data_IF_073909324889
#
_entry.id   IF_073909324889
#
_cell.length_a   1.000
_cell.length_b   1.000
_cell.length_c   1.000
_cell.angle_alpha   90.00
_cell.angle_beta   90.00
_cell.angle_gamma   90.00
#
_symmetry.space_group_name_H-M   'P 1'
#
loop_
_entity.id
_entity.type
_entity.pdbx_description
1 polymer ?
#
# COMPACT_ATOMS: atom_id res chain seq x y z
N UNK A 1 19.09 -27.91 -0.33
CA UNK A 1 18.21 -27.11 -1.41
C UNK A 1 18.07 -26.13 -0.18
N UNK A 2 17.68 -25.02 0.66
CA UNK A 2 17.36 -24.11 1.45
C UNK A 2 15.98 -24.16 1.59
N UNK A 3 15.22 -24.70 2.38
CA UNK A 3 13.87 -24.57 2.13
C UNK A 3 13.43 -22.86 2.94
N UNK A 4 13.33 -21.93 1.63
CA UNK A 4 12.83 -20.57 1.98
C UNK A 4 11.54 -20.67 2.22
N UNK A 5 10.79 -20.95 3.57
CA UNK A 5 9.82 -20.30 3.68
C UNK A 5 8.84 -19.37 3.65
N UNK A 6 8.38 -19.15 2.74
CA UNK A 6 7.56 -17.83 2.59
C UNK A 6 6.32 -18.00 3.41
N UNK A 7 5.90 -17.01 4.21
CA UNK A 7 4.48 -16.61 5.06
C UNK A 7 3.63 -17.09 3.95
N UNK A 8 2.47 -17.74 4.01
CA UNK A 8 1.24 -17.65 3.47
C UNK A 8 1.01 -18.25 1.78
N UNK A 9 2.52 -18.67 1.13
CA UNK A 9 2.82 -18.81 0.08
C UNK A 9 2.66 -20.72 0.32
N UNK A 10 1.24 -21.34 -0.75
CA UNK A 10 1.34 -22.24 -0.88
C UNK A 10 1.58 -23.29 -2.54
N UNK A 11 2.02 -24.01 -2.30
CA UNK A 11 1.60 -24.96 -3.94
C UNK A 11 0.56 -25.66 -3.86
N UNK A 12 -0.13 -25.60 -5.15
CA UNK A 12 -1.51 -25.98 -4.82
C UNK A 12 -0.93 -27.76 -6.21
N UNK A 13 -0.93 -28.55 -5.31
CA UNK A 13 -0.23 -29.99 -5.62
C UNK A 13 -1.23 -30.56 -7.00
N UNK A 14 -2.50 -30.42 -6.75
CA UNK A 14 -3.12 -30.37 -8.41
C UNK A 14 -3.09 -29.92 -9.43
N UNK A 15 -2.13 -28.35 -9.54
CA UNK A 15 -2.40 -27.96 -10.86
C UNK A 15 -0.79 -27.41 -10.94
N UNK A 16 -0.21 -27.61 -9.80
CA UNK A 16 1.77 -27.15 -9.78
C UNK A 16 1.44 -25.53 -9.10
N UNK A 17 0.74 -24.99 -9.01
CA UNK A 17 0.52 -23.32 -9.13
C UNK A 17 0.87 -23.12 -7.49
N UNK A 18 1.31 -22.00 -7.62
CA UNK A 18 1.87 -20.82 -6.30
C UNK A 18 0.72 -19.95 -5.84
N UNK A 19 -0.15 -20.08 -4.53
CA UNK A 19 -1.11 -19.57 -4.00
C UNK A 19 -0.44 -18.72 -3.14
N UNK A 20 -0.72 -17.78 -3.16
CA UNK A 20 -1.10 -16.87 -1.71
C UNK A 20 -2.39 -17.24 -1.20
N UNK A 21 -2.19 -17.71 0.17
CA UNK A 21 -3.46 -18.19 1.19
C UNK A 21 -3.21 -17.35 2.71
N UNK A 22 -4.07 -16.87 2.80
CA UNK A 22 -4.44 -16.01 4.17
C UNK A 22 -5.78 -15.99 4.72
N UNK A 23 -6.04 -16.65 5.83
CA UNK A 23 -6.89 -16.39 6.14
C UNK A 23 -7.64 -14.92 6.78
N UNK A 24 -8.39 -14.36 6.68
CA UNK A 24 -8.99 -13.53 6.58
C UNK A 24 -8.99 -13.01 8.68
N UNK A 25 -7.51 -11.94 8.78
CA UNK A 25 -7.87 -11.81 10.17
C UNK A 25 -8.83 -11.01 10.77
N UNK A 26 -9.13 -11.14 11.97
CA UNK A 26 -10.45 -11.00 12.79
C UNK A 26 -11.04 -9.05 12.85
N UNK A 27 -9.55 -8.29 12.44
CA UNK A 27 -10.04 -6.82 12.45
C UNK A 27 -10.42 -6.75 11.05
N UNK A 28 -10.25 -7.73 10.09
CA UNK A 28 -10.83 -7.58 8.67
C UNK A 28 -12.56 -8.55 8.52
N UNK A 29 -12.72 -8.71 9.61
CA UNK A 29 -14.07 -9.93 9.13
C UNK A 29 -15.44 -9.32 9.06
N UNK A 30 -15.13 -8.12 9.65
CA UNK A 30 -16.32 -7.09 9.26
C UNK A 30 -16.22 -6.33 8.11
N UNK A 31 -15.46 -6.35 7.76
CA UNK A 31 -15.05 -5.24 6.54
C UNK A 31 -15.32 -6.17 5.18
N UNK A 32 -14.82 -7.85 5.39
CA UNK A 32 -14.37 -8.04 3.97
C UNK A 32 -15.36 -9.31 4.46
N UNK A 33 -16.47 -9.64 2.76
CA UNK A 33 -17.21 -10.62 3.54
C UNK A 33 -17.05 -12.15 3.10
N UNK A 34 -15.08 -12.09 3.04
CA UNK A 34 -14.77 -13.67 2.14
C UNK A 34 -14.22 -13.55 3.62
N UNK A 35 -14.10 -15.42 3.79
CA UNK A 35 -13.16 -16.24 4.73
C UNK A 35 -11.90 -16.10 4.95
N UNK A 36 -11.21 -15.97 3.78
CA UNK A 36 -9.47 -16.31 3.79
C UNK A 36 -9.55 -15.28 1.95
N UNK A 37 -8.38 -14.67 2.20
CA UNK A 37 -7.39 -14.33 0.98
C UNK A 37 -6.77 -15.41 0.08
N UNK A 38 -7.38 -15.72 -1.25
CA UNK A 38 -6.82 -16.72 -2.05
C UNK A 38 -6.59 -15.77 -3.76
N UNK A 39 -5.29 -16.19 -3.83
CA UNK A 39 -4.60 -15.18 -5.23
C UNK A 39 -3.33 -15.94 -5.37
N UNK A 40 -3.99 -16.94 -6.76
CA UNK A 40 -2.86 -17.48 -7.70
C UNK A 40 -1.67 -16.35 -7.96
N UNK A 41 -0.34 -17.22 -7.18
CA UNK A 41 1.03 -15.89 -7.82
C UNK A 41 1.93 -16.49 -9.06
N UNK A 42 1.71 -17.74 -9.28
CA UNK A 42 2.55 -18.01 -10.42
C UNK A 42 2.22 -19.79 -10.74
N UNK A 43 2.92 -20.02 -11.81
CA UNK A 43 3.24 -21.45 -11.73
C UNK A 43 4.82 -22.18 -11.50
N UNK A 44 5.74 -20.86 -11.26
CA UNK A 44 6.84 -20.82 -10.62
C UNK A 44 7.24 -20.58 -9.58
N UNK A 45 7.65 -21.11 -8.65
CA UNK A 45 8.92 -20.65 -7.44
C UNK A 45 8.39 -19.33 -7.68
N UNK A 46 10.24 -18.94 -9.01
CA UNK A 46 10.40 -17.67 -9.34
C UNK A 46 9.34 -16.24 -9.38
N UNK A 47 8.06 -16.54 -10.31
CA UNK A 47 7.03 -15.91 -10.36
C UNK A 47 6.29 -15.68 -8.98
N UNK A 48 6.37 -16.49 -8.40
CA UNK A 48 5.57 -16.41 -6.94
C UNK A 48 6.33 -15.32 -6.62
N UNK A 49 7.46 -15.79 -5.85
CA UNK A 49 8.39 -15.00 -4.68
C UNK A 49 8.30 -13.50 -5.49
N UNK A 50 8.20 -13.08 -6.63
CA UNK A 50 8.56 -11.95 -7.03
C UNK A 50 7.14 -11.26 -6.83
N UNK A 51 6.21 -12.04 -7.22
CA UNK A 51 4.63 -11.14 -7.02
C UNK A 51 4.10 -11.43 -5.56
N UNK A 52 4.82 -12.32 -4.75
CA UNK A 52 4.29 -12.19 -2.98
C UNK A 52 4.88 -11.06 -2.80
N UNK A 53 5.75 -9.67 -2.26
CA UNK A 53 5.84 -8.57 -1.69
C UNK A 53 4.91 -7.96 -2.35
N UNK A 54 4.07 -8.03 -3.49
CA UNK A 54 2.96 -6.67 -4.01
C UNK A 54 1.78 -7.40 -2.52
N UNK A 55 1.54 -8.46 -3.58
CA UNK A 55 0.16 -9.08 -2.83
C UNK A 55 0.23 -9.30 -1.22
N UNK A 56 1.32 -9.67 -0.39
CA UNK A 56 1.45 -9.69 1.10
C UNK A 56 1.27 -7.98 1.48
N UNK A 57 2.03 -7.09 1.18
CA UNK A 57 2.33 -5.83 1.34
C UNK A 57 0.56 -5.07 1.27
N UNK A 58 -0.20 -5.48 -0.07
CA UNK A 58 -1.41 -4.90 -0.15
C UNK A 58 -2.12 -5.68 1.11
N UNK A 59 -2.13 -6.74 1.54
CA UNK A 59 -3.32 -7.48 2.83
C UNK A 59 -2.61 -6.76 4.12
N UNK A 60 -1.59 -6.60 4.35
CA UNK A 60 -0.65 -6.15 5.45
C UNK A 60 -1.65 -4.39 5.67
N UNK A 61 -1.19 -4.24 4.07
CA UNK A 61 -1.98 -2.24 4.70
C UNK A 61 -3.15 -2.48 4.81
N UNK A 62 -4.23 -3.62 3.94
CA UNK A 62 -6.07 -3.35 4.68
C UNK A 62 -6.00 -3.96 6.05
N UNK A 63 -5.01 -4.75 6.83
CA UNK A 63 -4.98 -5.36 8.14
C UNK A 63 -4.71 -4.27 8.90
N UNK A 64 -3.21 -3.36 8.65
CA UNK A 64 -3.42 -1.94 9.27
C UNK A 64 -4.78 -0.47 9.36
N UNK A 65 -5.45 -0.59 8.29
CA UNK A 65 -6.18 0.24 8.02
C UNK A 65 -7.57 -0.38 9.09
N UNK A 66 -7.58 -1.47 8.51
CA UNK A 66 -8.87 -2.49 9.80
C UNK A 66 -8.46 -2.16 11.03
N UNK A 67 -7.09 -2.29 11.53
CA UNK A 67 -6.75 -2.07 13.23
C UNK A 67 -6.71 -0.56 13.73
N UNK A 68 -6.12 0.24 12.64
CA UNK A 68 -5.88 1.61 13.08
C UNK A 68 -6.76 2.64 12.77
N UNK A 69 -7.84 1.92 11.74
CA UNK A 69 -8.69 3.46 10.69
C UNK A 69 -8.08 3.41 9.81
N UNK A 70 -8.77 4.74 9.42
CA UNK A 70 -7.23 6.00 8.35
C UNK A 70 -6.81 6.69 9.06
N UNK A 71 -6.92 6.10 10.99
CA UNK A 71 -6.33 6.70 11.87
C UNK A 71 -5.40 6.37 12.28
N UNK A 72 -3.70 6.93 11.65
CA UNK A 72 -2.68 7.04 12.17
C UNK A 72 -2.20 8.71 12.46
N UNK A 73 -3.67 9.76 11.99
CA UNK A 73 -3.97 11.04 11.80
C UNK A 73 -5.08 11.36 12.55
N UNK A 74 -4.86 12.12 13.47
CA UNK A 74 -6.34 12.85 13.73
C UNK A 74 -6.66 13.94 12.83
N UNK A 75 -8.11 14.16 13.11
CA UNK A 75 -8.96 14.92 12.48
C UNK A 75 -8.08 16.25 11.95
N UNK A 76 -7.15 16.68 12.46
CA UNK A 76 -6.45 17.82 12.50
C UNK A 76 -5.91 17.74 11.33
N UNK A 77 -5.01 16.46 11.54
CA UNK A 77 -4.01 15.94 10.70
C UNK A 77 -4.03 15.58 9.48
N UNK A 78 -5.31 15.00 9.12
CA UNK A 78 -6.20 14.57 8.08
C UNK A 78 -6.40 16.04 6.64
N UNK A 79 -6.93 17.28 8.38
CA UNK A 79 -7.75 18.30 7.25
C UNK A 79 -6.09 19.12 6.85
N UNK A 80 -4.67 19.01 8.21
CA UNK A 80 -3.82 19.79 7.46
C UNK A 80 -2.90 18.58 5.89
N UNK A 81 -2.69 17.35 6.12
CA UNK A 81 -2.13 16.77 4.80
C UNK A 81 -3.29 17.05 3.53
N UNK A 82 -4.57 17.29 3.91
CA UNK A 82 -5.38 17.83 2.74
C UNK A 82 -5.22 19.43 2.40
N UNK A 83 -5.19 20.24 3.34
CA UNK A 83 -4.87 21.54 3.01
C UNK A 83 -3.12 21.77 2.19
N UNK A 84 -2.45 20.88 2.38
CA UNK A 84 -1.45 21.14 2.02
C UNK A 84 -1.48 20.25 0.45
N UNK A 85 -2.11 19.31 0.36
CA UNK A 85 -1.80 18.70 -0.79
C UNK A 85 -3.02 19.55 -2.16
N UNK A 86 -4.20 20.68 -1.01
CA UNK A 86 -4.48 21.57 -2.41
C UNK A 86 -4.25 22.51 -2.45
N UNK A 87 -2.88 23.25 -1.27
CA UNK A 87 -2.02 24.45 -1.19
C UNK A 87 -1.20 24.44 -2.05
N UNK A 88 -0.57 23.04 -1.74
CA UNK A 88 0.73 23.03 -3.11
C UNK A 88 0.61 22.74 -4.82
N UNK A 89 0.07 24.23 -4.99
CA UNK A 89 0.04 24.01 -6.80
C UNK A 89 1.11 24.75 -6.89
N UNK A 90 1.46 24.12 -8.41
CA UNK A 90 2.85 24.05 -8.20
C UNK A 90 3.97 26.11 -8.26
N UNK A 91 4.65 26.18 -8.31
CA UNK A 91 5.86 27.56 -8.37
C UNK A 91 5.51 27.98 -9.53
N UNK A 92 4.50 29.24 -9.36
CA UNK A 92 4.43 30.31 -10.32
C UNK A 92 5.54 31.34 -9.97
N UNK A 93 6.70 30.53 -10.60
CA UNK A 93 7.81 31.84 -10.58
C UNK A 93 7.42 33.28 -11.08
N UNK A 94 7.17 34.15 -10.68
CA UNK A 94 6.72 35.14 -11.28
C UNK A 94 8.05 36.12 -10.59
N UNK A 95 8.84 36.58 -10.86
CA UNK A 95 10.28 37.11 -10.83
C UNK A 95 9.64 38.48 -10.69
N UNK A 96 9.64 39.32 -9.22
CA UNK A 96 9.57 41.05 -9.68
C UNK A 96 10.70 41.32 -10.41
N UNK A 97 10.38 42.20 -11.51
CA UNK A 97 11.06 43.25 -12.83
C UNK A 97 11.43 44.46 -11.44
N UNK A 98 12.38 44.35 -10.50
CA UNK A 98 12.99 45.52 -10.35
C UNK A 98 13.91 45.84 -11.20
N UNK A 99 13.03 47.30 -11.97
CA UNK A 99 14.17 48.34 -12.21
C UNK A 99 14.13 49.50 -10.97
N UNK A 100 15.48 49.47 -11.05
CA UNK A 100 16.02 50.40 -9.74
C UNK A 100 15.38 51.65 -10.17
N UNK A 101 15.01 52.28 -8.76
CA UNK A 101 14.76 54.38 -8.87
C UNK A 101 16.20 54.31 -8.10
N UNK A 102 17.28 54.55 -9.09
CA UNK A 102 18.20 55.33 -8.95
C UNK A 102 18.27 56.95 -8.94
N UNK A 103 17.66 57.68 -7.90
CA UNK A 103 17.74 58.96 -7.46
C UNK A 103 19.39 59.41 -7.88
N UNK A 104 19.37 60.69 -8.18
CA UNK A 104 19.96 61.75 -7.21
C UNK A 104 19.37 62.83 -6.35
#
# INVERSE_FOLDING_TARGET
MRNVTVKYLRKNERTGSFEYRRRVPKSLEKLVKKREFLKVLGKTQSEAVMRYGAEHEKIEHLVSLAKFGVTGLSPMEQSKKLAALLCASPQEVVRPYNYDIGGP
#
